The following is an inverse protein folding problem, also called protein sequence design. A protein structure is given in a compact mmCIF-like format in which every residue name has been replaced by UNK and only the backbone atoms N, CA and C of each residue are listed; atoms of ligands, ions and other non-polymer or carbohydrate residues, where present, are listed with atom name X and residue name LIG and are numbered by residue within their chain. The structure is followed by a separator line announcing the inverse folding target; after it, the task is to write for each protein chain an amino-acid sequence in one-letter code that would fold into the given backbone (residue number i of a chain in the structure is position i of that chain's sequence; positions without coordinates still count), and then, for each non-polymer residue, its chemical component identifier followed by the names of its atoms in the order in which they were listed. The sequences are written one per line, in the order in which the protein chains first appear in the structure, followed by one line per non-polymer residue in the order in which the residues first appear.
data_IF_426411439580
#
_entry.id   IF_426411439580
#
_cell.length_a   1.000
_cell.length_b   1.000
_cell.length_c   1.000
_cell.angle_alpha   90.00
_cell.angle_beta   90.00
_cell.angle_gamma   90.00
#
_symmetry.space_group_name_H-M   'P 1'
#
loop_
_entity.id
_entity.type
_entity.pdbx_description
1 polymer ?
#
# COMPACT_ATOMS: atom_id res chain seq x y z
N UNK A 1 14.45 -9.52 0.24
CA UNK A 1 13.24 -10.07 -0.03
C UNK A 1 12.92 -10.78 1.19
N UNK A 2 14.20 -12.46 1.46
CA UNK A 2 13.92 -13.45 2.87
C UNK A 2 14.42 -12.15 4.00
N UNK A 3 14.91 -11.77 4.04
CA UNK A 3 15.16 -10.50 5.41
C UNK A 3 13.74 -9.40 5.92
N UNK A 4 13.18 -9.63 4.82
CA UNK A 4 11.93 -8.75 5.19
C UNK A 4 10.72 -9.99 5.24
N UNK A 5 10.56 -11.33 5.17
CA UNK A 5 9.59 -12.17 5.58
C UNK A 5 10.15 -12.24 6.70
N UNK A 6 11.66 -12.89 7.27
CA UNK A 6 11.94 -12.65 8.50
C UNK A 6 11.53 -11.69 9.46
N UNK A 7 11.46 -10.55 8.82
CA UNK A 7 10.91 -9.02 9.77
C UNK A 7 9.84 -9.46 10.01
N UNK A 8 8.66 -9.61 8.97
CA UNK A 8 7.29 -9.40 9.44
C UNK A 8 7.19 -10.70 10.11
N UNK A 9 7.80 -12.11 10.29
CA UNK A 9 7.51 -13.33 11.47
C UNK A 9 7.51 -12.75 12.89
N UNK A 10 9.15 -11.54 12.73
CA UNK A 10 9.33 -11.16 14.02
C UNK A 10 8.23 -10.12 14.58
N UNK A 11 7.36 -9.35 13.26
CA UNK A 11 6.75 -8.03 14.14
C UNK A 11 5.28 -8.95 14.52
N UNK A 12 5.10 -10.27 13.68
CA UNK A 12 3.99 -10.86 13.90
C UNK A 12 4.08 -11.15 15.29
N UNK A 13 5.00 -12.09 15.95
CA UNK A 13 5.38 -12.44 17.47
C UNK A 13 5.31 -11.31 17.91
N UNK A 14 5.34 -9.85 18.02
CA UNK A 14 5.38 -9.33 18.80
C UNK A 14 7.16 -8.39 18.96
N UNK A 15 7.82 -9.20 18.20
CA UNK A 15 9.53 -8.56 18.24
C UNK A 15 9.43 -7.13 17.57
N UNK A 16 10.71 -6.75 18.52
CA UNK A 16 11.26 -5.04 17.17
C UNK A 16 12.84 -5.63 17.65
N UNK A 17 13.45 -5.06 16.66
CA UNK A 17 14.80 -5.38 16.70
C UNK A 17 15.21 -3.54 16.39
N UNK A 18 14.80 -2.53 16.46
CA UNK A 18 15.28 -1.02 16.86
C UNK A 18 15.18 -0.37 17.63
N UNK A 19 13.78 -0.98 18.77
CA UNK A 19 13.74 -0.42 20.04
C UNK A 19 13.12 0.90 19.97
N UNK A 20 12.28 0.87 18.94
CA UNK A 20 11.11 1.90 18.88
C UNK A 20 9.72 1.14 19.48
N UNK A 21 9.41 1.98 20.56
CA UNK A 21 8.28 1.37 20.99
C UNK A 21 6.73 1.96 19.93
N UNK A 22 6.83 2.39 19.19
CA UNK A 22 5.44 2.84 18.43
C UNK A 22 4.89 2.08 16.82
N UNK A 23 5.84 1.44 16.79
CA UNK A 23 5.52 0.29 15.78
C UNK A 23 3.95 -0.42 16.17
N UNK A 24 3.19 -0.34 15.76
CA UNK A 24 1.68 -0.13 15.78
C UNK A 24 0.95 -1.45 14.72
N UNK A 25 0.81 -2.86 15.39
CA UNK A 25 -0.13 -3.98 14.54
C UNK A 25 -1.06 -3.39 14.96
N UNK A 26 -1.95 -2.99 14.13
CA UNK A 26 -3.21 -3.00 12.91
C UNK A 26 -4.11 -4.13 13.09
N UNK A 27 -5.29 -4.85 13.89
CA UNK A 27 -5.34 -5.76 13.95
C UNK A 27 -4.61 -7.22 15.06
N UNK A 28 -5.81 -8.34 14.78
CA UNK A 28 -5.13 -9.41 15.62
C UNK A 28 -3.97 -9.81 14.54
N UNK A 29 -2.77 -10.14 14.81
CA UNK A 29 -1.48 -10.33 13.90
C UNK A 29 -1.63 -11.74 13.82
N UNK A 30 -2.08 -12.84 14.91
CA UNK A 30 -2.26 -13.87 14.74
C UNK A 30 -3.55 -14.46 14.25
N UNK A 31 -4.81 -13.84 13.44
CA UNK A 31 -5.85 -13.98 12.36
C UNK A 31 -5.42 -14.52 11.36
N UNK A 32 -6.03 -15.72 11.35
CA UNK A 32 -5.65 -16.33 10.35
C UNK A 32 -6.70 -16.31 9.17
N UNK A 33 -8.15 -15.75 9.54
CA UNK A 33 -9.35 -15.90 8.71
C UNK A 33 -9.52 -14.14 7.71
N UNK A 34 -8.42 -13.37 7.70
CA UNK A 34 -8.70 -12.09 7.06
C UNK A 34 -7.44 -11.43 6.84
N UNK A 35 -7.55 -10.44 6.16
CA UNK A 35 -6.11 -9.73 6.23
C UNK A 35 -5.75 -8.57 7.10
N UNK A 36 -4.21 -9.02 7.74
CA UNK A 36 -3.32 -9.07 8.32
C UNK A 36 -3.03 -7.42 8.20
N UNK A 37 -2.82 -6.22 9.07
CA UNK A 37 -1.69 -5.07 8.28
C UNK A 37 -1.38 -4.79 9.24
N UNK A 38 0.17 -4.56 9.12
CA UNK A 38 0.98 -3.65 10.05
C UNK A 38 1.16 -2.53 9.54
N UNK A 39 0.80 -1.47 10.17
CA UNK A 39 1.07 -0.42 9.86
C UNK A 39 2.26 0.57 10.47
N UNK A 40 3.54 1.28 9.76
CA UNK A 40 4.54 1.48 10.22
C UNK A 40 5.55 0.15 10.60
N UNK A 41 5.52 -0.45 9.99
CA UNK A 41 6.81 -1.63 10.82
C UNK A 41 8.25 -0.74 10.33
N UNK A 42 8.35 -0.03 9.72
CA UNK A 42 9.67 -0.04 9.68
C UNK A 42 10.49 1.17 11.28
N UNK A 43 8.83 1.22 11.80
CA UNK A 43 9.71 1.72 13.32
C UNK A 43 10.31 0.52 14.44
N UNK A 44 9.81 -0.99 13.82
CA UNK A 44 10.28 -1.93 14.52
C UNK A 44 10.89 -3.06 13.99
N UNK A 45 11.65 -2.75 12.63
CA UNK A 45 12.55 -3.51 11.86
C UNK A 45 13.62 -2.53 11.07
N UNK A 46 14.98 -2.99 11.34
CA UNK A 46 16.20 -2.33 10.67
C UNK A 46 15.84 -2.93 9.07
N UNK A 47 15.62 -4.37 8.65
CA UNK A 47 15.34 -4.96 7.22
C UNK A 47 14.60 -3.98 6.78
N UNK A 48 13.09 -3.75 7.38
CA UNK A 48 12.32 -3.12 6.38
C UNK A 48 12.54 -1.46 6.11
N UNK A 49 13.34 -0.82 6.64
CA UNK A 49 14.13 0.34 6.27
C UNK A 49 14.78 0.11 5.93
N UNK A 50 15.84 -0.67 5.65
CA UNK A 50 16.88 -0.67 4.35
C UNK A 50 15.78 -0.95 3.04
N UNK A 51 14.46 -1.99 3.16
CA UNK A 51 13.98 -2.40 2.08
C UNK A 51 13.25 -0.89 1.64
N UNK A 52 12.90 -0.04 2.62
CA UNK A 52 12.50 1.43 1.62
C UNK A 52 12.89 2.14 1.25
N UNK A 53 14.59 1.88 1.70
CA UNK A 53 15.34 3.10 1.53
C UNK A 53 16.35 2.34 0.05
N UNK A 54 15.25 1.43 -0.26
CA UNK A 54 16.04 0.99 -1.65
C UNK A 54 16.57 1.43 -2.72
N UNK A 55 17.62 1.53 -3.56
CA UNK A 55 17.84 2.79 -4.26
C UNK A 55 16.78 2.64 -5.42
N UNK A 56 16.89 1.15 -6.25
CA UNK A 56 16.14 1.25 -7.06
C UNK A 56 14.55 1.59 -7.29
N UNK A 57 14.31 1.61 -5.62
CA UNK A 57 12.55 2.02 -5.39
C UNK A 57 12.44 3.29 -5.77
N UNK A 58 13.69 4.15 -5.07
CA UNK A 58 13.04 5.58 -5.22
C UNK A 58 13.63 6.04 -7.17
N UNK A 59 14.63 5.43 -7.70
CA UNK A 59 14.84 5.62 -9.14
C UNK A 59 13.43 5.51 -10.33
N UNK A 60 12.33 4.52 -9.47
CA UNK A 60 11.49 4.09 -10.25
C UNK A 60 10.84 5.08 -10.24
N UNK A 61 10.81 5.27 -9.11
CA UNK A 61 9.63 6.28 -8.07
C UNK A 61 9.82 7.39 -8.87
N UNK A 62 10.81 7.90 -9.21
CA UNK A 62 11.64 9.67 -9.75
C UNK A 62 11.43 9.49 -11.39
N UNK A 63 11.53 8.45 -11.94
CA UNK A 63 11.42 7.77 -13.70
C UNK A 63 9.92 8.28 -13.85
N UNK A 64 9.13 7.42 -12.67
CA UNK A 64 7.54 8.00 -12.93
C UNK A 64 7.16 8.91 -12.52
N UNK A 65 7.43 9.45 -12.13
CA UNK A 65 6.66 11.18 -11.56
C UNK A 65 6.94 11.70 -12.12
N UNK A 66 8.23 12.37 -12.71
CA UNK A 66 9.12 13.09 -13.39
C UNK A 66 9.58 14.29 -11.81
N UNK A 67 9.24 13.69 -10.46
CA UNK A 67 9.54 14.53 -9.13
C UNK A 67 11.19 14.95 -9.51
N UNK A 68 11.30 16.26 -8.81
CA UNK A 68 12.63 16.61 -8.36
C UNK A 68 13.34 15.58 -7.02
N UNK A 69 12.14 15.42 -6.02
CA UNK A 69 12.45 14.01 -5.02
C UNK A 69 10.85 13.30 -4.83
N UNK A 70 11.26 12.10 -4.38
CA UNK A 70 10.33 11.24 -3.93
C UNK A 70 10.45 10.91 -2.31
N UNK A 71 9.72 10.81 -1.32
CA UNK A 71 9.91 9.94 -0.05
C UNK A 71 8.26 9.32 -0.01
N UNK A 72 8.97 8.11 0.38
CA UNK A 72 8.37 7.07 1.32
C UNK A 72 7.49 7.97 2.83
N UNK A 73 6.21 8.31 3.06
CA UNK A 73 5.43 8.97 3.98
C UNK A 73 4.71 7.76 5.38
N UNK A 74 4.41 6.62 4.29
CA UNK A 74 3.47 5.74 5.03
C UNK A 74 3.70 4.43 4.52
N UNK A 75 3.95 3.18 5.41
CA UNK A 75 4.43 1.77 5.29
C UNK A 75 3.32 0.94 5.79
N UNK A 76 2.62 0.14 4.76
CA UNK A 76 1.86 -0.87 5.25
C UNK A 76 2.61 -2.62 5.19
N UNK A 77 2.87 -3.18 6.64
CA UNK A 77 3.24 -4.86 5.74
C UNK A 77 1.95 -5.41 5.96
N UNK A 78 1.36 -6.13 4.32
CA UNK A 78 0.22 -7.04 4.09
C UNK A 78 0.41 -8.01 4.35
N UNK A 79 -0.69 -9.26 4.89
CA UNK A 79 -0.27 -10.94 5.23
C UNK A 79 -1.72 -10.84 4.34
N UNK A 80 -2.05 -11.48 3.12
CA UNK A 80 -3.45 -12.54 3.19
C UNK A 80 -3.16 -13.55 3.07
N UNK A 81 -3.70 -14.31 4.31
CA UNK A 81 -3.96 -15.54 4.53
C UNK A 81 -4.59 -16.70 2.77
N UNK A 82 -4.30 -17.38 2.95
CA UNK A 82 -4.68 -18.41 1.88
C UNK A 82 -5.90 -19.31 2.61
N UNK A 83 -7.13 -19.02 1.50
CA UNK A 83 -8.64 -19.58 2.14
C UNK A 83 -9.77 -18.85 1.22
N UNK A 84 -10.85 -18.85 1.15
CA UNK A 84 -12.00 -18.76 0.97
C UNK A 84 -12.41 -17.54 1.85
N UNK A 85 -11.81 -17.30 2.78
CA UNK A 85 -12.21 -16.43 3.79
C UNK A 85 -12.56 -14.77 2.73
N UNK A 86 -13.84 -14.62 2.67
CA UNK A 86 -13.99 -12.93 2.44
C UNK A 86 -13.56 -11.99 3.26
N UNK A 87 -12.96 -12.27 4.34
CA UNK A 87 -12.54 -11.31 5.48
C UNK A 87 -10.99 -10.99 4.79
N UNK A 88 -10.71 -11.77 3.66
CA UNK A 88 -9.64 -11.35 3.12
C UNK A 88 -9.77 -10.45 1.83
N UNK A 89 -10.88 -10.23 1.48
CA UNK A 89 -11.07 -9.45 0.04
C UNK A 89 -10.35 -7.81 0.86
N UNK A 90 -10.02 -6.74 -0.31
CA UNK A 90 -9.78 -5.44 0.07
C UNK A 90 -11.06 -4.95 -1.20
N UNK A 91 -11.86 -3.79 -0.52
CA UNK A 91 -12.51 -3.75 -1.64
C UNK A 91 -12.47 -2.54 -2.38
N UNK A 92 -13.42 -2.35 -3.48
CA UNK A 92 -13.03 -1.24 -4.01
C UNK A 92 -12.88 -0.22 -3.95
N UNK A 93 -11.95 0.66 -3.75
CA UNK A 93 -11.37 2.34 -3.30
C UNK A 93 -10.48 2.92 -4.20
N UNK A 94 -10.32 4.31 -4.06
CA UNK A 94 -9.41 5.59 -3.79
C UNK A 94 -8.38 5.07 -2.92
N UNK A 95 -6.87 4.98 -2.83
CA UNK A 95 -6.59 5.71 -1.65
C UNK A 95 -6.33 6.91 -1.10
N UNK A 96 -6.75 7.86 -1.79
CA UNK A 96 -6.87 9.45 -1.60
C UNK A 96 -7.78 9.50 -0.60
N UNK A 97 -9.36 9.00 -0.56
CA UNK A 97 -10.32 8.84 0.84
C UNK A 97 -9.51 8.80 1.86
N UNK A 98 -8.84 7.77 2.30
CA UNK A 98 -7.81 7.35 3.71
C UNK A 98 -6.64 8.79 3.79
N UNK A 99 -6.46 9.87 2.87
CA UNK A 99 -5.29 10.28 3.13
C UNK A 99 -5.77 11.59 3.13
N UNK A 100 -6.80 12.23 4.49
CA UNK A 100 -7.00 13.69 4.65
C UNK A 100 -5.87 14.28 5.18
N UNK A 101 -5.28 13.99 5.48
CA UNK A 101 -3.80 14.63 6.35
C UNK A 101 -3.28 15.18 4.98
N UNK A 102 -3.46 15.29 3.63
CA UNK A 102 -2.55 15.78 2.72
C UNK A 102 -3.78 16.65 2.04
N UNK A 103 -3.49 17.85 1.34
CA UNK A 103 -3.76 18.72 0.54
C UNK A 103 -4.47 18.27 -0.58
N UNK A 104 -5.56 18.37 -1.18
CA UNK A 104 -6.18 18.36 -2.40
C UNK A 104 -5.47 18.70 -3.40
N UNK A 105 -4.94 17.99 -4.47
CA UNK A 105 -3.82 18.26 -5.50
C UNK A 105 -2.54 17.77 -5.14
N UNK A 106 -2.20 16.82 -3.55
CA UNK A 106 -0.87 16.47 -3.68
C UNK A 106 -0.88 15.03 -3.96
N UNK A 107 0.45 15.25 -4.95
CA UNK A 107 0.70 14.12 -5.74
C UNK A 107 1.19 13.28 -5.22
N UNK A 108 0.07 12.09 -4.64
CA UNK A 108 0.67 11.16 -3.98
C UNK A 108 0.24 9.28 -4.58
N UNK A 109 1.22 8.78 -4.31
CA UNK A 109 0.99 7.43 -5.33
C UNK A 109 1.45 6.41 -3.61
N UNK A 110 1.18 4.96 -4.55
CA UNK A 110 1.92 3.72 -3.53
C UNK A 110 2.91 2.73 -4.44
N UNK A 111 3.90 2.47 -4.32
CA UNK A 111 4.78 1.56 -4.47
C UNK A 111 4.48 -0.08 -3.87
N UNK A 112 3.89 -1.02 -4.53
CA UNK A 112 3.40 -1.67 -3.97
C UNK A 112 4.41 -3.29 -4.36
N UNK A 113 5.30 -3.73 -3.16
CA UNK A 113 6.19 -4.17 -3.54
C UNK A 113 6.00 -6.27 -3.17
N UNK A 114 5.70 -7.14 -3.92
CA UNK A 114 5.28 -8.10 -3.50
C UNK A 114 6.69 -8.72 -3.23
N UNK A 115 6.70 -9.75 -1.61
CA UNK A 115 7.70 -10.39 -0.82
C UNK A 115 7.49 -12.13 -1.38
N UNK A 116 6.06 -12.22 -1.66
CA UNK A 116 5.60 -13.79 -2.52
C UNK A 116 5.62 -13.37 -3.84
N UNK A 117 5.27 -14.76 -4.47
CA UNK A 117 4.32 -14.47 -5.98
C UNK A 117 2.83 -14.38 -5.70
N UNK A 118 2.98 -13.57 -6.49
CA UNK A 118 1.51 -12.96 -6.65
C UNK A 118 1.00 -13.32 -8.21
N UNK A 119 0.46 -14.66 -7.79
CA UNK A 119 0.13 -15.08 -9.11
C UNK A 119 -1.75 -15.08 -9.25
N UNK A 120 -2.24 -15.13 -10.36
CA UNK A 120 -3.88 -14.63 -10.52
C UNK A 120 -4.67 -15.36 -9.53
N UNK A 121 -4.41 -16.73 -8.69
CA UNK A 121 -5.16 -17.16 -7.49
C UNK A 121 -4.73 -16.51 -6.05
N UNK A 122 -3.86 -15.85 -6.47
CA UNK A 122 -2.81 -15.46 -5.00
C UNK A 122 -3.90 -14.12 -4.15
N UNK A 123 -5.24 -13.96 -4.86
CA UNK A 123 -5.68 -12.47 -4.77
C UNK A 123 -4.61 -11.49 -5.48
N UNK A 124 -3.99 -10.95 -6.21
CA UNK A 124 -3.52 -9.92 -6.65
C UNK A 124 -4.29 -8.55 -6.49
N UNK A 125 -3.47 -7.46 -6.23
CA UNK A 125 -3.95 -5.98 -6.60
C UNK A 125 -4.81 -5.84 -8.21
N UNK A 126 -6.24 -5.60 -7.89
CA UNK A 126 -6.55 -5.38 -9.78
C UNK A 126 -6.58 -3.92 -9.62
N UNK A 127 -6.49 -3.26 -10.54
CA UNK A 127 -6.68 -1.85 -10.76
C UNK A 127 -7.40 -2.06 -12.14
N UNK A 128 -7.83 -0.62 -12.29
CA UNK A 128 -9.22 -0.42 -12.82
C UNK A 128 -8.33 0.82 -13.89
N UNK A 129 -7.81 0.47 -14.81
CA UNK A 129 -7.08 1.36 -15.78
C UNK A 129 -7.51 2.42 -16.60
N UNK A 130 -6.70 3.76 -15.65
CA UNK A 130 -6.65 4.82 -16.83
C UNK A 130 -7.88 5.73 -15.55
N UNK A 131 -8.37 4.91 -13.76
CA UNK A 131 -9.18 5.43 -13.64
C UNK A 131 -8.62 6.79 -12.50
N UNK A 132 -7.36 6.90 -12.80
CA UNK A 132 -6.41 7.98 -11.86
C UNK A 132 -6.75 8.89 -12.71
N UNK A 133 -7.36 9.16 -13.88
CA UNK A 133 -8.13 10.36 -14.78
C UNK A 133 -9.19 10.89 -14.27
N UNK A 134 -10.10 9.94 -13.39
CA UNK A 134 -11.28 10.32 -13.41
C UNK A 134 -11.20 11.13 -11.79
N UNK A 135 -10.38 11.80 -11.59
CA UNK A 135 -11.14 12.67 -10.46
C UNK A 135 -11.32 12.03 -9.00
N UNK A 136 -11.32 12.65 -7.84
CA UNK A 136 -11.69 11.78 -6.54
C UNK A 136 -12.84 12.09 -7.02
N UNK A 137 -13.64 10.29 -6.78
CA UNK A 137 -15.40 10.23 -6.96
C UNK A 137 -15.26 9.94 -5.36
N UNK A 138 -14.94 9.84 -4.75
CA UNK A 138 -14.91 9.40 -3.47
C UNK A 138 -16.34 8.53 -2.94
N UNK A 139 -16.31 7.16 -3.64
CA UNK A 139 -16.73 6.21 -3.43
C UNK A 139 -15.82 4.91 -3.40
N UNK A 140 -17.17 3.78 -3.01
CA UNK A 140 -15.75 2.30 -2.60
C UNK A 140 -16.25 2.57 -1.11
N UNK A 141 -15.03 1.11 -0.56
CA UNK A 141 -14.61 1.04 0.65
C UNK A 141 -13.57 -0.02 0.35
N UNK A 142 -12.14 0.52 1.48
CA UNK A 142 -11.53 -0.59 1.51
C UNK A 142 -11.49 -1.53 2.69
N UNK A 143 -12.51 -1.78 3.07
CA UNK A 143 -13.77 -2.57 4.36
C UNK A 143 -14.24 -3.18 3.79
N UNK A 144 -14.83 -2.89 2.70
CA UNK A 144 -16.21 -3.66 2.07
C UNK A 144 -15.45 -4.98 1.37
N UNK A 145 -16.41 -6.24 1.97
CA UNK A 145 -16.01 -7.63 1.70
C UNK A 145 -16.51 -8.12 0.02
N UNK A 146 -18.08 -7.28 0.00
CA UNK A 146 -18.08 -7.84 -1.23
C UNK A 146 -18.29 -7.28 -2.68
N UNK A 147 -17.37 -7.49 -3.27
CA UNK A 147 -16.67 -6.51 -4.49
C UNK A 147 -17.64 -6.46 -5.81
N UNK A 148 -18.81 -7.18 -5.77
CA UNK A 148 -19.58 -7.19 -6.76
C UNK A 148 -20.62 -6.17 -6.19
N UNK A 149 -20.60 -6.20 -5.38
CA UNK A 149 -21.94 -4.88 -4.95
C UNK A 149 -21.13 -3.44 -4.77
N UNK A 150 -19.99 -3.43 -4.30
CA UNK A 150 -19.12 -2.71 -4.37
C UNK A 150 -19.29 -1.54 -6.23
N UNK A 151 -18.25 -3.08 -6.58
CA UNK A 151 -18.63 -2.04 -8.01
C UNK A 151 -20.05 -1.77 -8.81
N UNK A 152 -20.91 -2.74 -8.54
CA UNK A 152 -22.35 -2.48 -8.80
C UNK A 152 -22.67 -0.68 -8.32
N UNK A 153 -22.15 -0.70 -6.95
CA UNK A 153 -22.51 1.04 -6.44
C UNK A 153 -21.84 2.04 -6.73
N UNK A 154 -20.12 1.77 -7.63
CA UNK A 154 -19.35 2.82 -8.32
C UNK A 154 -20.14 3.68 -9.70
N UNK A 155 -20.59 4.69 -9.58
CA UNK A 155 -20.75 5.55 -11.14
C UNK A 155 -19.75 5.68 -11.88
N UNK A 156 -19.40 5.37 -12.74
CA UNK A 156 -18.22 6.29 -13.53
C UNK A 156 -18.49 7.24 -14.46
N UNK A 157 -17.30 8.02 -14.39
CA UNK A 157 -17.74 9.06 -15.23
C UNK A 157 -18.01 9.26 -16.64
N UNK A 158 -18.35 9.92 -17.53
CA UNK A 158 -19.13 9.86 -18.41
C UNK A 158 -18.20 9.44 -19.45
N UNK A 159 -18.51 8.46 -20.34
CA UNK A 159 -17.28 7.72 -21.16
C UNK A 159 -16.15 7.00 -20.44
N UNK A 160 -16.31 6.53 -19.73
CA UNK A 160 -15.41 5.73 -18.34
C UNK A 160 -15.64 4.28 -18.75
N UNK A 161 -14.74 3.77 -18.78
CA UNK A 161 -15.11 2.25 -18.76
C UNK A 161 -14.35 1.25 -17.88
N UNK A 162 -15.60 0.06 -16.74
CA UNK A 162 -14.68 -0.48 -15.65
C UNK A 162 -13.77 -1.76 -16.74
N UNK A 163 -12.67 -1.53 -16.65
CA UNK A 163 -11.37 -2.36 -17.52
C UNK A 163 -9.99 -2.78 -16.36
N UNK A 164 -10.54 -4.05 -15.98
CA UNK A 164 -9.21 -4.42 -15.06
C UNK A 164 -8.42 -5.01 -15.21
N UNK A 165 -7.25 -4.39 -14.93
CA UNK A 165 -5.85 -4.94 -14.93
C UNK A 165 -5.13 -5.83 -13.26
N UNK A 166 -4.82 -6.76 -13.69
CA UNK A 166 -4.71 -7.62 -12.34
C UNK A 166 -2.58 -7.83 -12.57
N UNK A 167 -2.58 -7.14 -11.30
CA UNK A 167 -1.03 -6.92 -10.85
C UNK A 167 -0.25 -8.01 -10.18
N UNK A 168 -0.38 -9.02 -10.91
CA UNK A 168 0.66 -10.37 -10.64
C UNK A 168 2.39 -9.90 -10.84
N UNK A 169 2.71 -10.67 -9.62
CA UNK A 169 4.23 -9.88 -9.63
C UNK A 169 4.60 -11.01 -9.22
N UNK A 170 6.31 -11.30 -9.70
CA UNK A 170 7.08 -12.15 -9.09
C UNK A 170 7.78 -11.76 -7.59
N UNK A 171 8.11 -12.81 -6.67
CA UNK A 171 8.30 -12.53 -5.31
C UNK A 171 9.74 -11.06 -5.91
N UNK A 172 9.61 -9.70 -5.28
CA UNK A 172 10.51 -8.48 -5.48
C UNK A 172 10.16 -7.79 -6.53
N UNK A 173 8.77 -7.71 -7.09
CA UNK A 173 8.15 -7.00 -8.28
C UNK A 173 7.56 -6.31 -7.42
N UNK A 174 7.70 -4.90 -8.50
CA UNK A 174 6.92 -3.26 -7.81
C UNK A 174 6.06 -3.05 -8.96
N UNK A 175 4.69 -2.77 -8.34
CA UNK A 175 3.81 -1.71 -8.82
C UNK A 175 3.23 -0.74 -8.56
N UNK A 176 3.06 0.40 -9.06
CA UNK A 176 3.08 1.64 -8.83
C UNK A 176 1.60 2.25 -9.06
N UNK A 177 0.79 2.95 -8.57
CA UNK A 177 -0.55 3.90 -8.91
C UNK A 177 -0.70 4.94 -7.95
N UNK A 178 -1.42 5.70 -8.75
CA UNK A 178 -2.07 7.12 -8.22
C UNK A 178 -3.10 6.75 -7.25
N UNK A 179 -2.92 7.52 -6.19
CA UNK A 179 -3.80 7.41 -5.12
C UNK A 179 -5.35 7.53 -5.57
N UNK A 180 -5.54 8.46 -6.91
CA UNK A 180 -6.93 8.17 -7.43
C UNK A 180 -7.09 6.90 -8.50
N UNK A 181 -6.39 6.15 -8.47
CA UNK A 181 -6.19 4.68 -8.60
C UNK A 181 -7.68 4.10 -8.37
N UNK A 182 -8.67 3.78 -8.95
CA UNK A 182 -9.51 2.03 -7.94
C UNK A 182 -8.97 1.46 -8.41
N UNK A 183 -8.83 0.65 -7.36
CA UNK A 183 -8.20 -1.24 -7.27
C UNK A 183 -8.75 -1.71 -5.81
N UNK A 184 -8.54 -3.17 -6.19
CA UNK A 184 -9.09 -4.11 -4.94
C UNK A 184 -8.42 -4.88 -4.79
N UNK A 185 -8.48 -5.97 -4.38
CA UNK A 185 -8.39 -7.60 -4.62
C UNK A 185 -8.81 -8.76 -3.78
N UNK A 186 -9.54 -9.47 -4.49
CA UNK A 186 -10.45 -10.86 -3.71
C UNK A 186 -9.80 -11.47 -3.11
N UNK A 187 -9.88 -12.90 -2.48
CA UNK A 187 -8.69 -13.41 -1.47
C UNK A 187 -8.40 -14.14 -2.21
N UNK A 188 -7.62 -14.62 -1.43
CA UNK A 188 -6.29 -15.77 -1.73
C UNK A 188 -6.08 -16.95 -1.60
N UNK A 189 -6.35 -18.08 -2.46
CA UNK A 189 -7.06 -18.99 -3.06
C UNK A 189 -5.95 -20.22 -3.45
N UNK A 190 -5.03 -19.73 -3.13
CA UNK A 190 -3.14 -20.38 -4.15
C UNK A 190 -2.63 -21.61 -2.94
N UNK A 191 -3.73 -21.44 -1.64
CA UNK A 191 -3.05 -22.20 -0.83
C UNK A 191 -1.76 -21.88 -0.02
N UNK A 192 -0.58 -20.51 -0.33
CA UNK A 192 0.30 -20.05 0.39
C UNK A 192 -0.32 -18.74 0.80
N UNK A 193 0.09 -17.85 2.21
CA UNK A 193 -0.33 -16.76 2.24
C UNK A 193 0.80 -15.97 1.47
N UNK A 194 0.08 -14.51 0.93
CA UNK A 194 0.00 -13.60 0.09
C UNK A 194 1.21 -12.40 0.86
N UNK A 195 2.12 -11.87 0.42
CA UNK A 195 2.95 -10.99 1.59
C UNK A 195 3.61 -9.96 0.27
N UNK A 196 3.24 -8.80 1.17
CA UNK A 196 3.72 -7.67 0.74
C UNK A 196 3.96 -6.51 1.53
N UNK A 197 4.40 -5.36 0.51
CA UNK A 197 4.49 -3.83 1.21
C UNK A 197 3.53 -2.84 0.43
N UNK A 198 2.56 -2.04 1.03
CA UNK A 198 2.19 -0.68 0.37
C UNK A 198 2.96 0.10 0.78
N UNK A 199 3.84 0.87 -0.04
CA UNK A 199 5.01 2.13 0.47
C UNK A 199 4.15 3.27 -0.24
N UNK A 200 3.33 4.25 0.72
CA UNK A 200 2.51 4.95 0.42
C UNK A 200 3.78 6.31 0.04
N UNK A 201 4.00 6.91 -1.38
CA UNK A 201 4.93 8.05 -1.21
C UNK A 201 4.45 9.14 -1.57
N UNK A 202 5.37 10.16 -1.47
CA UNK A 202 4.88 11.20 -1.85
C UNK A 202 5.45 12.16 -2.90
N UNK A 203 5.87 13.30 -3.18
CA UNK A 203 7.17 13.99 -4.19
C UNK A 203 7.06 15.33 -3.97
N UNK A 204 8.01 16.45 -4.50
CA UNK A 204 8.06 17.57 -4.07
C UNK A 204 7.00 18.07 -4.41
N UNK A 205 5.48 17.87 -4.81
CA UNK A 205 4.47 18.77 -5.57
C UNK A 205 3.08 17.81 -4.28
N UNK A 206 3.68 17.61 -3.11
CA UNK A 206 2.94 17.55 -2.13
C UNK A 206 3.02 18.16 -1.01
N UNK A 207 1.90 18.57 -0.31
CA UNK A 207 2.09 18.98 1.03
C UNK A 207 1.30 18.61 2.05
N UNK A 208 1.67 18.59 3.42
CA UNK A 208 0.51 18.18 4.51
C UNK A 208 -0.44 19.41 4.58
N UNK A 209 -1.77 18.91 4.84
CA UNK A 209 -2.69 19.98 5.29
C UNK A 209 -2.03 21.00 7.10
N UNK A 210 -2.07 22.37 6.70
CA UNK A 210 -1.91 23.18 7.77
C UNK A 210 -0.33 22.67 7.89
N UNK A 211 0.48 22.54 7.08
CA UNK A 211 1.41 22.32 7.11
C UNK A 211 1.82 21.04 8.82
N UNK A 212 0.88 20.23 9.15
CA UNK A 212 1.15 19.25 9.85
C UNK A 212 2.12 18.06 10.50
N UNK A 213 2.67 18.06 11.16
CA UNK A 213 3.31 16.79 11.58
C UNK A 213 2.64 15.68 12.46
N UNK A 214 1.36 15.00 11.97
CA UNK A 214 0.78 14.46 13.06
C UNK A 214 -0.26 13.41 11.89
N UNK A 215 -0.91 12.47 12.69
CA UNK A 215 -1.47 11.59 11.47
C UNK A 215 -0.53 10.59 10.91
N UNK A 216 -1.05 10.77 9.63
CA UNK A 216 -0.05 10.01 8.44
C UNK A 216 1.27 11.08 8.00
N UNK A 217 1.36 12.20 8.43
CA UNK A 217 2.44 12.95 8.01
C UNK A 217 3.44 12.99 9.49
N UNK A 218 3.52 12.39 10.37
CA UNK A 218 3.95 12.54 11.80
C UNK A 218 5.38 12.21 11.75
N UNK A 219 6.36 11.49 10.39
CA UNK A 219 7.36 10.95 10.53
C UNK A 219 8.46 11.44 9.05
N UNK A 220 7.61 12.67 8.46
CA UNK A 220 8.28 12.71 7.41
C UNK A 220 9.25 13.83 7.29
N UNK A 221 9.66 14.41 8.12
CA UNK A 221 10.61 15.21 8.39
C UNK A 221 11.93 14.08 9.00
N UNK A 222 11.62 12.90 9.91
CA UNK A 222 13.19 12.36 9.94
C UNK A 222 13.42 11.32 8.55
N UNK A 223 14.21 11.30 8.25
CA UNK A 223 15.13 10.82 7.03
C UNK A 223 15.32 9.30 7.37
N UNK A 224 15.02 8.54 8.32
CA UNK A 224 15.95 7.23 8.64
C UNK A 224 14.57 6.51 8.68
N UNK A 225 13.20 7.23 9.06
CA UNK A 225 11.88 6.56 8.86
C UNK A 225 11.18 6.61 7.95
N UNK A 226 11.48 8.07 7.01
CA UNK A 226 11.01 8.26 5.96
C UNK A 226 11.98 8.89 4.61
N UNK A 227 13.10 7.91 4.29
CA UNK A 227 14.02 8.24 3.22
C UNK A 227 13.59 9.22 1.74
N UNK A 228 14.71 10.13 1.59
CA UNK A 228 13.99 11.27 0.69
C UNK A 228 15.38 10.52 -0.72
N UNK A 229 14.47 10.34 -1.58
CA UNK A 229 15.27 9.94 -2.89
C UNK A 229 15.45 11.37 -4.17
N UNK A 230 16.57 11.67 -4.20
CA UNK A 230 17.21 12.85 -4.96
C UNK A 230 16.89 12.23 -6.26
N UNK A 231 16.41 13.06 -7.64
CA UNK A 231 17.12 13.38 -8.63
C UNK A 231 18.45 13.22 -9.43
#
# INVERSE_FOLDING_TARGET
IQRAIDAQELLRSGGNDTGCEHAGAYGDPQRTDALIKIEQPQLASQAIRELISYPALGQWALAITGAEWVQPWWVQLLVKPSGIALASNVGWHQDRYYWSDWEEGSELFTAWVALTDVTADAGPMVFLQGSHKWGFLNQGDFFGQNLDELKAGINLPDGAAWDEVAGTLPPGGVSFHHCLTFHGSSANISGVPRRSFAIHMRTNRSRPVDDRRSGLATYIDNPEICPVFHR
#
